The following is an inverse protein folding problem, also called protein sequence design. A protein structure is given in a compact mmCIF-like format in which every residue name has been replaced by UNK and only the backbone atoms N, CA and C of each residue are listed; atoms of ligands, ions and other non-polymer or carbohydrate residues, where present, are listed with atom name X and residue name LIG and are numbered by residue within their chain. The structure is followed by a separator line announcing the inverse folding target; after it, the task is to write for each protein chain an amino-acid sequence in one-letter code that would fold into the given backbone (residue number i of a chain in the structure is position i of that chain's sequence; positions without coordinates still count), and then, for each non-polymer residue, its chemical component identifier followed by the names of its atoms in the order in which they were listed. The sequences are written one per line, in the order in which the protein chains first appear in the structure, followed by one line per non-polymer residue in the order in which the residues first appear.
data_IF_113149703856
#
_entry.id   IF_113149703856
#
_cell.length_a   1.000
_cell.length_b   1.000
_cell.length_c   1.000
_cell.angle_alpha   90.00
_cell.angle_beta   90.00
_cell.angle_gamma   90.00
#
_symmetry.space_group_name_H-M   'P 1'
#
loop_
_entity.id
_entity.type
_entity.pdbx_description
1 polymer ?
#
# COMPACT_ATOMS: atom_id res chain seq x y z
N UNK A 1 26.81 -52.55 33.94
CA UNK A 1 27.90 -51.82 33.90
C UNK A 1 28.16 -50.46 34.68
N UNK A 2 27.90 -49.84 35.93
CA UNK A 2 27.82 -48.73 35.96
C UNK A 2 29.50 -48.05 35.47
N UNK A 3 29.38 -46.90 35.50
CA UNK A 3 30.48 -45.66 35.68
C UNK A 3 29.92 -44.41 35.78
N UNK A 4 29.73 -43.61 36.94
CA UNK A 4 29.45 -42.50 37.50
C UNK A 4 30.97 -41.78 36.81
N UNK A 5 31.39 -40.54 36.74
CA UNK A 5 32.52 -39.72 37.24
C UNK A 5 31.61 -38.61 37.11
N UNK A 6 31.41 -37.69 38.21
CA UNK A 6 30.83 -36.52 38.98
C UNK A 6 32.14 -35.60 38.88
N UNK A 7 31.75 -34.02 39.16
CA UNK A 7 32.61 -32.63 39.73
C UNK A 7 33.11 -32.02 38.39
N UNK A 8 33.41 -30.41 38.59
CA UNK A 8 31.97 -29.48 39.17
C UNK A 8 32.76 -28.56 38.41
N UNK A 9 31.69 -27.39 38.43
CA UNK A 9 31.60 -25.77 38.40
C UNK A 9 33.22 -25.12 37.44
N UNK A 10 33.04 -24.24 36.53
CA UNK A 10 32.74 -22.61 36.51
C UNK A 10 32.89 -22.18 35.39
N UNK A 11 31.84 -21.48 35.34
CA UNK A 11 31.02 -20.33 36.08
C UNK A 11 31.28 -18.64 35.33
N UNK A 12 30.63 -18.59 34.51
CA UNK A 12 30.48 -16.87 34.24
C UNK A 12 29.12 -16.31 33.30
N UNK A 13 28.33 -16.11 33.99
CA UNK A 13 27.15 -15.39 33.56
C UNK A 13 26.94 -14.25 33.48
N UNK A 14 27.54 -13.71 32.25
CA UNK A 14 27.05 -11.95 32.23
C UNK A 14 25.96 -11.73 31.75
N UNK A 15 25.03 -11.25 32.83
CA UNK A 15 23.70 -10.71 32.69
C UNK A 15 24.21 -9.22 33.28
N UNK A 16 23.67 -8.47 31.92
CA UNK A 16 23.63 -6.82 31.88
C UNK A 16 22.82 -6.11 32.24
N UNK A 17 22.45 -5.97 33.51
CA UNK A 17 21.12 -5.30 34.43
C UNK A 17 21.39 -3.90 34.00
N UNK A 18 20.50 -3.23 33.11
CA UNK A 18 20.06 -2.12 32.82
C UNK A 18 19.10 -1.57 33.68
N UNK A 19 19.53 -0.71 34.97
CA UNK A 19 18.86 0.17 35.88
C UNK A 19 17.29 -0.04 35.66
N UNK A 20 16.40 -0.05 36.41
CA UNK A 20 14.93 0.77 36.09
C UNK A 20 15.19 1.25 37.89
N UNK A 21 14.41 3.00 36.99
CA UNK A 21 14.20 3.86 38.17
C UNK A 21 13.02 3.56 38.43
N UNK A 22 12.56 2.81 39.82
CA UNK A 22 11.38 3.28 40.57
C UNK A 22 11.07 4.58 40.81
N UNK A 23 9.69 5.02 40.37
CA UNK A 23 9.60 5.84 41.74
C UNK A 23 7.94 4.92 41.57
N UNK A 24 7.21 4.61 43.23
CA UNK A 24 6.13 3.87 43.00
C UNK A 24 5.87 4.77 44.18
N UNK A 25 4.30 5.26 43.57
CA UNK A 25 2.99 5.43 44.12
C UNK A 25 1.90 4.59 43.77
N UNK A 26 1.33 3.88 44.62
CA UNK A 26 0.20 2.96 44.20
C UNK A 26 -0.67 3.90 44.20
N UNK A 27 -1.77 3.93 42.97
CA UNK A 27 -3.13 3.84 42.94
C UNK A 27 -3.95 2.64 41.82
N UNK A 28 -4.99 2.79 42.19
CA UNK A 28 -5.72 2.03 41.14
C UNK A 28 -6.83 2.85 40.75
N UNK A 29 -6.98 2.36 39.35
CA UNK A 29 -7.78 2.23 38.98
C UNK A 29 -8.02 2.05 37.60
N UNK A 30 -8.92 1.58 36.70
CA UNK A 30 -9.02 0.84 35.48
C UNK A 30 -9.24 1.67 34.81
N UNK A 31 -8.69 1.98 33.32
CA UNK A 31 -8.68 2.20 31.97
C UNK A 31 -7.98 2.09 31.08
N UNK A 32 -8.33 1.69 29.91
CA UNK A 32 -8.35 1.40 28.32
C UNK A 32 -6.68 1.53 28.05
N UNK A 33 -6.31 0.58 27.15
CA UNK A 33 -5.06 1.17 26.74
C UNK A 33 -5.11 2.55 25.46
N UNK A 34 -4.77 3.07 26.44
CA UNK A 34 -4.62 4.76 25.86
C UNK A 34 -3.64 4.96 24.05
N UNK A 35 -3.64 4.85 22.84
CA UNK A 35 -2.58 4.82 22.01
C UNK A 35 -2.21 6.39 22.10
N UNK A 36 -1.18 6.17 22.34
CA UNK A 36 0.20 7.56 22.33
C UNK A 36 0.11 8.24 21.52
N UNK A 37 -0.82 9.49 21.41
CA UNK A 37 -1.16 10.93 20.76
C UNK A 37 0.49 11.19 20.45
N UNK A 38 1.03 11.19 19.59
CA UNK A 38 2.06 12.13 19.54
C UNK A 38 1.71 13.37 19.18
N UNK A 39 1.75 14.36 20.18
CA UNK A 39 1.41 15.54 19.62
C UNK A 39 2.45 16.51 19.44
N UNK A 40 2.21 16.48 18.09
CA UNK A 40 3.27 17.36 16.70
C UNK A 40 2.56 19.25 17.37
N UNK A 41 3.51 19.71 17.84
CA UNK A 41 3.85 21.36 17.48
C UNK A 41 3.26 21.79 16.46
N UNK A 42 2.45 22.71 15.97
CA UNK A 42 1.52 22.91 15.53
C UNK A 42 2.70 24.02 14.35
N UNK A 43 2.48 22.80 12.93
CA UNK A 43 2.85 23.76 11.31
C UNK A 43 1.58 23.71 10.58
N UNK A 44 2.17 24.35 9.86
CA UNK A 44 1.06 24.99 8.80
C UNK A 44 -0.19 24.29 8.80
N UNK A 45 -1.15 25.06 8.50
CA UNK A 45 -2.11 23.87 8.05
C UNK A 45 -1.69 22.76 7.30
N UNK A 46 -2.14 21.54 7.42
CA UNK A 46 -2.27 20.35 6.54
C UNK A 46 -3.26 20.71 5.76
N UNK A 47 -3.69 20.96 4.55
CA UNK A 47 -5.06 20.92 4.01
C UNK A 47 -5.79 19.74 4.86
N UNK A 48 -6.92 19.93 4.75
CA UNK A 48 -8.04 18.89 5.39
C UNK A 48 -8.37 17.70 4.22
N UNK A 49 -7.42 16.58 4.61
CA UNK A 49 -7.21 15.73 3.79
C UNK A 49 -8.59 15.01 4.20
N UNK A 50 -9.84 15.57 3.73
CA UNK A 50 -11.35 14.42 3.75
C UNK A 50 -11.00 13.03 3.95
N UNK A 51 -11.61 12.79 5.00
CA UNK A 51 -11.54 11.29 5.82
C UNK A 51 -12.32 10.68 5.14
N UNK A 52 -11.46 9.55 4.07
CA UNK A 52 -12.20 8.49 3.67
C UNK A 52 -13.20 7.97 4.22
N UNK A 53 -14.39 7.51 3.67
CA UNK A 53 -15.60 6.81 4.05
C UNK A 53 -14.35 5.56 4.79
N UNK A 54 -15.31 5.31 5.71
CA UNK A 54 -14.48 3.98 6.28
C UNK A 54 -14.84 2.32 5.42
N UNK A 55 -15.11 2.66 4.24
CA UNK A 55 -16.08 1.72 3.89
C UNK A 55 -14.84 1.46 2.36
N UNK A 56 -14.00 2.04 2.60
CA UNK A 56 -12.90 1.72 1.60
C UNK A 56 -11.45 0.63 1.63
N UNK A 57 -11.50 0.06 0.94
CA UNK A 57 -9.66 -0.72 0.88
C UNK A 57 -9.08 0.13 1.25
N UNK A 58 -7.65 -0.80 0.46
CA UNK A 58 -6.23 -0.18 0.65
C UNK A 58 -6.58 0.99 -0.62
N UNK A 59 -5.50 2.17 -0.81
CA UNK A 59 -5.33 3.16 -1.98
C UNK A 59 -3.88 2.20 -2.39
N UNK A 60 -4.32 2.16 -3.55
CA UNK A 60 -3.12 1.93 -4.35
C UNK A 60 -2.36 3.23 -4.63
N UNK A 61 -1.03 3.57 -4.54
CA UNK A 61 -0.04 4.64 -4.65
C UNK A 61 0.71 3.85 -6.12
N UNK A 62 1.02 5.54 -6.77
CA UNK A 62 1.91 5.05 -7.51
C UNK A 62 3.27 4.61 -7.82
N UNK A 63 3.44 5.05 -6.24
CA UNK A 63 5.30 4.89 -5.79
C UNK A 63 5.43 3.41 -5.13
N UNK A 64 4.16 2.61 -4.84
CA UNK A 64 4.35 1.26 -4.40
C UNK A 64 5.07 0.57 -5.46
N UNK A 65 5.65 -0.84 -4.69
CA UNK A 65 6.45 -1.47 -5.48
C UNK A 65 4.74 -2.57 -5.93
N UNK A 66 5.78 -3.37 -7.11
CA UNK A 66 4.42 -4.41 -7.44
C UNK A 66 3.91 -5.40 -6.25
N UNK A 67 4.58 -5.83 -5.27
CA UNK A 67 4.68 -6.78 -4.17
C UNK A 67 3.91 -6.24 -3.04
N UNK A 68 3.75 -4.34 -3.14
CA UNK A 68 3.02 -4.31 -2.48
C UNK A 68 1.56 -3.77 -3.07
N UNK A 69 1.47 -3.78 -4.15
CA UNK A 69 0.54 -4.01 -4.79
C UNK A 69 -0.37 -4.90 -5.08
N UNK A 70 -0.34 -6.12 -4.99
CA UNK A 70 -0.08 -7.72 -5.38
C UNK A 70 -1.03 -8.01 -3.42
N UNK A 71 0.61 -7.42 -2.99
CA UNK A 71 -0.16 -7.87 -1.30
C UNK A 71 -1.39 -6.96 -1.01
N UNK A 72 -2.05 -5.90 -1.60
CA UNK A 72 -3.24 -4.78 -1.43
C UNK A 72 -4.70 -6.23 -2.32
N UNK A 73 -4.20 -6.37 -3.44
CA UNK A 73 -5.43 -7.28 -4.38
C UNK A 73 -5.27 -8.17 -3.66
N UNK A 74 -4.43 -9.30 -3.10
CA UNK A 74 -4.44 -10.31 -2.66
C UNK A 74 -5.34 -10.23 -1.51
N UNK A 75 -5.44 -9.50 -0.78
CA UNK A 75 -6.45 -9.12 0.72
C UNK A 75 -7.89 -9.35 0.31
N UNK A 76 -7.79 -8.26 -1.13
CA UNK A 76 -9.35 -8.83 -1.89
C UNK A 76 -9.89 -9.64 -2.07
N UNK A 77 -8.97 -9.91 -2.82
CA UNK A 77 -8.88 -11.90 -3.81
C UNK A 77 -9.66 -12.42 -2.53
N UNK A 78 -8.36 -12.81 -1.56
CA UNK A 78 -8.66 -13.54 -0.37
C UNK A 78 -10.31 -13.63 0.29
N UNK A 79 -10.82 -12.47 0.15
CA UNK A 79 -12.25 -12.18 0.38
C UNK A 79 -13.29 -12.69 -0.57
N UNK A 80 -12.90 -12.42 -1.54
CA UNK A 80 -13.83 -13.06 -3.19
C UNK A 80 -13.55 -14.45 -2.81
N UNK A 81 -12.68 -15.30 -2.85
CA UNK A 81 -12.57 -16.83 -2.40
C UNK A 81 -13.58 -17.02 -1.46
N UNK A 82 -13.03 -17.02 -0.14
CA UNK A 82 -13.79 -16.66 0.80
C UNK A 82 -15.26 -17.22 0.64
N UNK A 83 -16.17 -15.73 0.16
CA UNK A 83 -17.51 -15.58 -0.42
C UNK A 83 -18.19 -16.58 -1.67
N UNK A 84 -17.23 -17.45 -2.14
CA UNK A 84 -17.07 -18.54 -3.05
C UNK A 84 -17.16 -17.95 -4.70
N UNK A 85 -16.43 -16.60 -4.76
CA UNK A 85 -15.86 -16.04 -6.02
C UNK A 85 -15.20 -17.29 -6.66
N UNK A 86 -15.34 -18.37 -7.66
CA UNK A 86 -14.14 -19.02 -8.33
C UNK A 86 -13.02 -18.27 -8.75
N UNK A 87 -11.80 -18.64 -8.40
CA UNK A 87 -10.43 -18.17 -8.92
C UNK A 87 -9.78 -19.18 -9.49
N UNK A 88 -8.92 -18.76 -10.29
CA UNK A 88 -7.55 -19.15 -11.68
C UNK A 88 -6.64 -19.69 -10.72
N UNK A 89 -6.94 -21.36 -10.56
CA UNK A 89 -5.55 -21.64 -10.12
C UNK A 89 -4.10 -21.92 -10.87
N UNK A 90 -4.23 -21.05 -12.01
CA UNK A 90 -3.19 -21.22 -12.30
C UNK A 90 -1.95 -20.72 -11.70
N UNK A 91 -1.41 -21.89 -11.12
CA UNK A 91 0.51 -21.67 -10.50
C UNK A 91 0.94 -20.83 -11.81
N UNK A 92 1.02 -19.89 -12.22
CA UNK A 92 2.09 -19.08 -13.11
C UNK A 92 3.60 -19.32 -12.38
N UNK A 93 4.35 -20.17 -13.22
CA UNK A 93 6.05 -19.80 -12.65
C UNK A 93 6.20 -18.73 -12.05
N UNK A 94 6.15 -18.53 -10.88
CA UNK A 94 6.54 -17.22 -10.19
C UNK A 94 5.47 -16.11 -9.95
N UNK A 95 4.10 -16.32 -10.03
CA UNK A 95 2.70 -15.60 -10.13
C UNK A 95 1.73 -16.72 -9.05
N UNK A 96 1.39 -16.04 -7.85
CA UNK A 96 0.32 -16.99 -7.18
C UNK A 96 -0.96 -16.09 -6.77
N UNK A 97 -1.45 -15.11 -7.78
CA UNK A 97 -2.19 -14.06 -8.00
C UNK A 97 -3.82 -14.58 -8.17
N UNK A 98 -4.44 -14.84 -6.81
CA UNK A 98 -5.74 -15.03 -6.96
C UNK A 98 -6.87 -14.23 -7.95
N UNK A 99 -7.00 -14.63 -9.31
CA UNK A 99 -7.29 -14.17 -9.85
C UNK A 99 -9.11 -15.15 -10.32
N UNK A 100 -9.76 -13.71 -10.27
CA UNK A 100 -11.17 -14.12 -10.00
C UNK A 100 -11.30 -14.90 -11.74
N UNK A 101 -12.32 -16.42 -11.99
CA UNK A 101 -12.02 -16.61 -13.53
C UNK A 101 -13.30 -15.78 -14.92
N UNK A 102 -13.70 -15.22 -14.09
CA UNK A 102 -15.00 -14.26 -15.05
C UNK A 102 -15.22 -12.96 -14.52
N UNK A 103 -16.21 -12.16 -15.26
CA UNK A 103 -16.68 -11.48 -14.29
C UNK A 103 -17.28 -11.18 -13.56
N UNK A 104 -16.36 -10.74 -12.52
CA UNK A 104 -17.22 -11.76 -10.99
C UNK A 104 -18.06 -10.99 -10.53
N UNK A 105 -17.60 -9.40 -10.67
CA UNK A 105 -18.42 -8.36 -10.43
C UNK A 105 -19.66 -8.57 -10.81
N UNK A 106 -20.25 -9.02 -12.04
CA UNK A 106 -21.50 -9.60 -12.23
C UNK A 106 -22.19 -10.75 -11.96
N UNK A 107 -21.17 -11.52 -11.84
CA UNK A 107 -21.93 -13.28 -11.42
C UNK A 107 -21.97 -13.17 -9.59
N UNK A 108 -21.09 -12.73 -8.78
CA UNK A 108 -21.18 -12.62 -7.58
C UNK A 108 -21.35 -11.53 -6.83
N UNK A 109 -22.82 -10.69 -6.99
CA UNK A 109 -22.35 -9.03 -6.77
C UNK A 109 -22.37 -8.90 -5.32
N UNK A 110 -23.39 -10.02 -4.17
CA UNK A 110 -23.42 -10.44 -3.21
C UNK A 110 -21.61 -10.35 -2.65
N UNK A 111 -20.90 -11.21 -3.18
CA UNK A 111 -19.61 -11.32 -2.94
C UNK A 111 -18.55 -9.53 -2.59
N UNK A 112 -18.70 -8.99 -3.86
CA UNK A 112 -18.33 -7.46 -4.11
C UNK A 112 -19.06 -6.77 -2.91
N UNK A 113 -19.74 -6.91 -2.93
CA UNK A 113 -20.69 -5.73 -1.79
C UNK A 113 -19.44 -6.57 -0.62
N UNK A 114 -19.73 -7.95 0.19
CA UNK A 114 -19.24 -7.89 1.46
C UNK A 114 -17.89 -7.88 1.28
N UNK A 115 -16.94 -8.03 -0.21
CA UNK A 115 -15.96 -7.70 0.09
C UNK A 115 -15.00 -5.89 -0.36
N UNK A 116 -16.07 -5.00 -0.27
CA UNK A 116 -16.23 -4.27 -0.55
C UNK A 116 -15.00 -2.78 0.18
N UNK A 117 -15.18 -3.22 1.76
CA UNK A 117 -14.06 -2.64 2.52
C UNK A 117 -12.82 -3.38 2.16
N UNK A 118 -12.68 -3.78 1.56
CA UNK A 118 -11.10 -4.73 1.27
C UNK A 118 -10.56 -4.43 -0.16
N UNK A 119 -11.39 -3.84 -0.63
CA UNK A 119 -11.46 -3.27 -2.38
C UNK A 119 -10.49 -2.22 -2.87
N UNK A 120 -8.97 -2.74 -3.28
CA UNK A 120 -8.46 -1.55 -3.94
C UNK A 120 -8.73 -0.74 -4.52
N UNK A 121 -8.68 0.56 -4.00
CA UNK A 121 -9.12 1.96 -4.80
C UNK A 121 -7.81 2.77 -4.63
N UNK A 122 -7.79 3.43 -6.22
CA UNK A 122 -6.93 4.06 -6.93
C UNK A 122 -7.02 5.54 -5.97
N UNK A 123 -5.93 5.95 -6.33
CA UNK A 123 -5.55 7.15 -5.50
C UNK A 123 -6.62 8.25 -5.58
N UNK A 124 -7.21 9.36 -4.70
CA UNK A 124 -8.41 10.08 -5.12
C UNK A 124 -7.89 11.16 -6.31
N UNK A 125 -6.95 11.72 -6.23
CA UNK A 125 -6.25 12.30 -7.42
C UNK A 125 -6.63 12.04 -8.61
N UNK A 126 -6.78 10.72 -9.32
CA UNK A 126 -7.10 9.87 -10.55
C UNK A 126 -8.69 9.98 -10.58
N UNK A 127 -9.94 10.64 -9.55
CA UNK A 127 -11.26 10.91 -9.67
C UNK A 127 -11.00 12.40 -10.25
N UNK A 128 -12.03 12.43 -11.08
CA UNK A 128 -12.15 13.20 -12.02
C UNK A 128 -13.31 14.56 -11.21
N UNK A 129 -13.86 13.68 -10.44
CA UNK A 129 -15.01 14.90 -9.40
C UNK A 129 -14.45 15.22 -8.76
N UNK A 130 -13.20 14.71 -7.99
CA UNK A 130 -12.53 15.36 -6.52
C UNK A 130 -11.36 16.32 -7.22
N UNK A 131 -10.42 16.11 -8.24
CA UNK A 131 -9.51 16.56 -8.96
C UNK A 131 -10.03 17.14 -10.06
N UNK A 132 -10.60 18.64 -9.94
CA UNK A 132 -10.79 19.46 -11.47
C UNK A 132 -9.14 19.83 -12.11
N UNK A 133 -8.00 19.82 -11.74
CA UNK A 133 -6.92 19.50 -12.44
C UNK A 133 -6.60 18.30 -13.03
N UNK A 134 -7.14 17.39 -12.90
CA UNK A 134 -6.66 15.82 -13.85
C UNK A 134 -6.10 15.80 -14.72
N UNK A 135 -6.86 16.65 -15.77
CA UNK A 135 -6.81 16.36 -17.55
C UNK A 135 -5.10 17.71 -17.80
N UNK A 136 -5.36 18.25 -16.76
CA UNK A 136 -3.82 19.32 -17.32
C UNK A 136 -2.53 18.68 -16.81
N UNK A 137 -3.09 17.29 -15.21
CA UNK A 137 -1.68 16.98 -14.57
C UNK A 137 -1.41 15.64 -15.68
N UNK A 138 -2.38 14.47 -16.07
CA UNK A 138 -2.82 13.84 -16.86
C UNK A 138 -1.64 14.08 -18.17
N UNK A 139 -1.85 15.68 -18.70
CA UNK A 139 -1.67 15.85 -19.96
C UNK A 139 0.24 16.37 -19.57
N UNK A 140 0.52 16.73 -18.17
CA UNK A 140 1.89 17.15 -18.17
C UNK A 140 2.38 16.21 -17.16
N UNK A 141 2.26 14.66 -17.17
CA UNK A 141 2.90 13.37 -17.03
C UNK A 141 3.32 13.07 -18.29
N UNK A 142 2.28 12.68 -18.90
CA UNK A 142 2.68 12.76 -20.11
C UNK A 142 3.33 12.83 -21.41
N UNK A 143 3.54 14.19 -21.07
CA UNK A 143 4.22 15.01 -21.31
C UNK A 143 5.55 14.86 -20.81
N UNK A 144 6.12 14.44 -19.82
CA UNK A 144 7.32 14.20 -18.61
C UNK A 144 7.84 13.10 -19.35
N UNK A 145 7.12 11.82 -19.44
CA UNK A 145 7.18 10.95 -19.83
C UNK A 145 8.03 10.88 -21.63
N UNK A 146 6.94 11.03 -22.13
CA UNK A 146 8.18 11.33 -23.69
C UNK A 146 8.97 11.82 -23.48
N UNK A 147 9.71 13.25 -22.98
CA UNK A 147 10.80 13.81 -22.74
C UNK A 147 12.05 13.29 -21.99
N UNK A 148 11.43 12.25 -20.55
CA UNK A 148 12.18 11.39 -20.22
C UNK A 148 12.32 9.90 -20.94
N UNK A 149 12.16 10.30 -22.24
CA UNK A 149 12.60 8.90 -23.35
C UNK A 149 11.64 7.88 -22.78
N UNK A 150 9.95 7.86 -22.33
CA UNK A 150 9.32 6.34 -22.56
C UNK A 150 8.03 7.60 -22.91
N UNK A 151 7.85 6.52 -24.28
CA UNK A 151 7.06 7.17 -25.27
C UNK A 151 5.21 6.96 -24.73
N UNK A 152 4.52 7.67 -24.73
CA UNK A 152 3.01 7.48 -24.62
C UNK A 152 2.10 8.49 -25.23
N UNK A 153 1.31 7.74 -24.94
CA UNK A 153 0.29 8.46 -26.75
C UNK A 153 -1.48 8.29 -26.50
N UNK A 154 -2.26 9.15 -27.00
CA UNK A 154 -3.57 8.40 -26.34
C UNK A 154 -4.30 9.77 -25.90
N UNK A 155 -5.28 9.59 -25.23
CA UNK A 155 -5.66 11.17 -24.99
C UNK A 155 -5.89 10.61 -23.40
N UNK A 156 -5.71 12.29 -22.71
CA UNK A 156 -5.83 12.15 -21.44
C UNK A 156 -6.83 11.65 -20.35
N UNK A 157 -8.22 11.73 -20.99
CA UNK A 157 -9.60 11.28 -20.90
C UNK A 157 -10.17 9.61 -21.01
N UNK A 158 -9.29 8.86 -21.90
CA UNK A 158 -9.54 7.37 -22.00
C UNK A 158 -9.09 6.87 -20.88
N UNK A 159 -9.57 5.82 -20.54
CA UNK A 159 -9.34 4.84 -19.71
C UNK A 159 -8.22 4.10 -19.15
N UNK A 160 -7.21 4.02 -20.79
CA UNK A 160 -5.54 4.28 -20.49
C UNK A 160 -5.65 4.99 -21.65
N UNK A 161 -4.24 5.52 -21.19
CA UNK A 161 -3.14 6.30 -22.13
C UNK A 161 -2.12 5.04 -22.90
N UNK A 162 -1.42 4.82 -24.01
CA UNK A 162 -0.97 4.10 -24.82
C UNK A 162 0.65 4.13 -24.52
N UNK A 163 1.09 3.34 -23.63
CA UNK A 163 2.99 2.87 -23.76
C UNK A 163 3.64 2.27 -24.39
N UNK A 164 4.50 3.41 -25.44
CA UNK A 164 5.22 2.73 -26.61
C UNK A 164 6.79 2.35 -26.27
N UNK A 165 7.86 3.05 -27.02
CA UNK A 165 8.99 2.33 -27.05
C UNK A 165 9.62 3.35 -25.62
N UNK A 166 10.77 2.24 -24.63
CA UNK A 166 11.66 3.05 -24.30
C UNK A 166 12.98 3.38 -24.59
N UNK A 167 13.36 4.50 -24.89
CA UNK A 167 14.60 5.24 -24.88
C UNK A 167 15.96 3.99 -24.50
N UNK A 168 16.77 3.71 -24.93
CA UNK A 168 17.60 2.60 -24.64
C UNK A 168 18.85 3.65 -23.70
N UNK A 169 19.13 2.33 -22.66
CA UNK A 169 19.53 2.99 -21.30
C UNK A 169 18.15 3.85 -20.08
N UNK A 170 17.23 4.03 -20.94
CA UNK A 170 16.49 5.04 -19.68
C UNK A 170 15.52 3.54 -18.69
N UNK A 171 15.53 3.85 -17.50
CA UNK A 171 14.78 3.15 -16.25
C UNK A 171 13.16 4.17 -16.01
N UNK A 172 12.60 2.80 -17.08
CA UNK A 172 11.33 3.38 -17.12
C UNK A 172 10.36 3.53 -15.92
N UNK A 173 10.69 2.78 -14.83
CA UNK A 173 10.63 2.88 -13.49
C UNK A 173 10.75 4.49 -12.67
N UNK A 174 12.19 5.00 -13.20
CA UNK A 174 12.44 5.74 -12.03
C UNK A 174 11.67 6.87 -13.14
N UNK A 175 11.45 7.00 -14.28
CA UNK A 175 11.25 7.85 -15.05
C UNK A 175 9.71 8.21 -14.82
N UNK A 176 8.72 6.80 -14.58
CA UNK A 176 7.68 6.79 -13.91
C UNK A 176 6.85 7.70 -12.86
N UNK A 177 7.72 7.43 -12.04
CA UNK A 177 7.99 7.68 -10.70
C UNK A 177 8.11 9.41 -10.52
N UNK A 178 9.11 9.57 -10.70
CA UNK A 178 9.22 11.22 -11.37
C UNK A 178 8.44 11.88 -11.86
N UNK A 179 8.07 11.40 -13.02
CA UNK A 179 6.80 12.23 -13.58
C UNK A 179 5.96 12.06 -12.96
N UNK A 180 5.26 10.70 -12.26
CA UNK A 180 4.64 11.12 -11.83
C UNK A 180 4.06 11.84 -10.37
N UNK A 181 5.32 12.18 -9.66
CA UNK A 181 5.19 13.02 -8.49
C UNK A 181 5.18 14.83 -8.95
N UNK A 182 6.01 14.86 -9.92
CA UNK A 182 6.19 16.10 -10.54
C UNK A 182 4.54 16.68 -10.90
N UNK A 183 3.99 16.01 -11.72
CA UNK A 183 3.14 16.19 -12.10
C UNK A 183 1.57 16.22 -11.28
N UNK A 184 1.57 15.09 -10.40
CA UNK A 184 0.56 15.33 -9.42
C UNK A 184 0.82 15.74 -7.95
N UNK A 185 2.07 15.91 -7.33
CA UNK A 185 2.66 16.31 -5.75
C UNK A 185 2.47 17.52 -6.10
N UNK A 186 3.97 17.95 -6.73
CA UNK A 186 4.57 19.07 -7.32
C UNK A 186 3.61 20.35 -7.50
N UNK A 187 3.12 19.84 -8.75
CA UNK A 187 2.40 21.07 -9.51
C UNK A 187 0.43 21.14 -8.62
N UNK A 188 0.26 20.85 -7.41
CA UNK A 188 -0.88 21.00 -6.57
C UNK A 188 -0.60 21.99 -5.66
N UNK A 189 -0.64 22.88 -5.58
CA UNK A 189 -0.62 24.59 -4.78
C UNK A 189 -1.90 23.50 -4.22
#
# INVERSE_FOLDING_TARGET
MARLIRLICAGTLSVVALVGCSDQAADKDSASPEVATIAGTAGPAASQSKVLPTDVGAMIRMDMTEADKDAIYNTYYSCLKTQGVTMWDKSIPNNKDLIPVEDWEKTWPGAVTACKSKEPYLDPIFDKTRNPKLADQTRAWMKCLNEGGVEVSGQWDAEFFDFGEVRPGVDRRAVMQECYREAYYDNNP
#
